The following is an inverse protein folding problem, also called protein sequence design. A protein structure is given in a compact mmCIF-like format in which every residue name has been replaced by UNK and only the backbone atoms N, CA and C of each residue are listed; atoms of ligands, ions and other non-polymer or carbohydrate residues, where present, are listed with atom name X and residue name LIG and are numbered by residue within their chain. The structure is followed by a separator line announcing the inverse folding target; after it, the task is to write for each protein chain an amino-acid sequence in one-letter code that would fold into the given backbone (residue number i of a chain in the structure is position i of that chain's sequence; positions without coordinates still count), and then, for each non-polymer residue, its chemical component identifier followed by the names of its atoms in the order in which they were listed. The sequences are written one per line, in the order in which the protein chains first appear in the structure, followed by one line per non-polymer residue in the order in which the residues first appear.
data_IF_034886765164
#
_entry.id   IF_034886765164
#
_cell.length_a   1.000
_cell.length_b   1.000
_cell.length_c   1.000
_cell.angle_alpha   90.00
_cell.angle_beta   90.00
_cell.angle_gamma   90.00
#
_symmetry.space_group_name_H-M   'P 1'
#
loop_
_entity.id
_entity.type
_entity.pdbx_description
1 polymer ?
#
# COMPACT_ATOMS: atom_id res chain seq x y z
N UNK A 1 5.60 -37.20 -9.80
CA UNK A 1 6.71 -35.95 -10.34
C UNK A 1 5.50 -34.94 -10.31
N UNK A 2 5.96 -33.95 -9.89
CA UNK A 2 5.31 -32.58 -9.01
C UNK A 2 5.24 -31.70 -10.61
N UNK A 3 4.00 -31.29 -11.33
CA UNK A 3 3.33 -31.07 -12.21
C UNK A 3 3.83 -29.26 -12.16
N UNK A 4 5.00 -28.68 -12.48
CA UNK A 4 6.34 -27.41 -12.61
C UNK A 4 4.72 -26.51 -13.27
N UNK A 5 4.01 -25.89 -12.85
CA UNK A 5 3.43 -24.55 -12.85
C UNK A 5 3.82 -23.67 -13.30
N UNK A 6 3.54 -23.05 -14.67
CA UNK A 6 4.06 -22.26 -15.44
C UNK A 6 3.07 -21.05 -15.45
N UNK A 7 4.32 -20.18 -14.73
CA UNK A 7 3.84 -19.21 -14.23
C UNK A 7 3.96 -18.00 -15.78
N UNK A 8 2.54 -18.03 -15.94
CA UNK A 8 2.05 -16.64 -16.86
C UNK A 8 2.46 -15.56 -16.21
N UNK A 9 3.95 -14.94 -16.71
CA UNK A 9 4.40 -13.66 -16.30
C UNK A 9 4.11 -12.65 -16.44
N UNK A 10 2.41 -12.19 -16.48
CA UNK A 10 2.19 -10.82 -16.81
C UNK A 10 3.10 -9.58 -16.81
N UNK A 11 4.12 -9.90 -17.49
CA UNK A 11 5.56 -8.95 -17.61
C UNK A 11 4.64 -7.54 -18.19
N UNK A 12 4.73 -6.69 -17.52
CA UNK A 12 3.92 -5.29 -17.83
C UNK A 12 4.32 -4.03 -17.36
N UNK A 13 5.44 -4.25 -16.83
CA UNK A 13 6.29 -2.76 -16.45
C UNK A 13 7.64 -2.79 -17.52
N UNK A 14 7.98 -1.88 -17.96
CA UNK A 14 9.31 -1.65 -18.78
C UNK A 14 10.63 -1.02 -17.66
N UNK A 15 10.81 -2.09 -17.08
CA UNK A 15 12.02 -1.48 -16.02
C UNK A 15 13.40 -1.15 -16.77
N UNK A 16 13.80 0.23 -16.43
CA UNK A 16 14.87 0.40 -16.57
C UNK A 16 15.53 0.54 -15.14
N UNK A 17 16.59 -0.39 -14.41
CA UNK A 17 16.90 -0.31 -13.02
C UNK A 17 18.23 0.32 -12.80
N UNK A 18 18.34 1.45 -12.28
CA UNK A 18 19.10 1.85 -11.44
C UNK A 18 18.67 1.99 -9.84
N UNK A 19 19.93 1.55 -9.17
CA UNK A 19 19.35 1.06 -7.69
C UNK A 19 18.78 2.29 -6.53
N UNK A 20 18.81 3.94 -7.57
CA UNK A 20 18.38 5.20 -7.10
C UNK A 20 16.98 5.70 -7.16
N UNK A 21 16.44 5.07 -8.41
CA UNK A 21 15.20 5.27 -9.34
C UNK A 21 14.87 4.04 -9.76
N UNK A 22 13.47 3.87 -10.20
CA UNK A 22 12.55 3.15 -11.00
C UNK A 22 11.96 3.64 -12.05
N UNK A 23 12.08 3.61 -13.23
CA UNK A 23 10.45 4.18 -13.91
C UNK A 23 9.29 2.97 -14.01
N UNK A 24 8.20 3.76 -14.13
CA UNK A 24 6.86 2.27 -13.89
C UNK A 24 5.93 3.24 -14.99
N UNK A 25 5.39 2.43 -15.05
CA UNK A 25 3.80 3.15 -15.95
C UNK A 25 4.22 3.27 -17.27
N UNK A 26 3.86 4.13 -18.35
CA UNK A 26 3.86 4.10 -19.83
C UNK A 26 3.09 3.15 -20.50
N UNK A 27 1.89 2.13 -20.06
CA UNK A 27 1.65 1.35 -20.40
C UNK A 27 0.04 1.28 -20.32
N UNK A 28 -0.73 0.69 -21.06
CA UNK A 28 -2.43 0.79 -20.45
C UNK A 28 -2.59 1.72 -20.17
N UNK A 29 -2.48 3.14 -20.51
CA UNK A 29 -3.32 4.73 -20.19
C UNK A 29 -2.72 5.12 -19.10
N UNK A 30 -1.33 4.81 -18.62
CA UNK A 30 -0.47 5.30 -17.42
C UNK A 30 0.43 5.76 -18.27
N UNK A 31 0.65 7.42 -17.69
CA UNK A 31 2.09 8.10 -18.35
C UNK A 31 3.22 7.55 -16.98
N UNK A 32 4.29 7.39 -17.57
CA UNK A 32 5.48 7.17 -17.39
C UNK A 32 6.01 8.13 -15.93
N UNK A 33 6.47 7.25 -14.70
CA UNK A 33 6.96 8.25 -13.93
C UNK A 33 8.05 7.58 -13.15
N UNK A 34 9.05 8.53 -12.98
CA UNK A 34 10.16 8.15 -11.78
C UNK A 34 10.01 7.98 -10.41
N UNK A 35 10.13 6.78 -9.77
CA UNK A 35 10.36 6.75 -8.53
C UNK A 35 11.42 6.65 -7.98
N UNK A 36 11.61 7.25 -6.90
CA UNK A 36 13.02 7.19 -6.02
C UNK A 36 12.21 7.60 -4.20
N UNK A 37 13.77 7.45 -3.45
CA UNK A 37 13.53 6.94 -1.98
C UNK A 37 12.03 5.95 -1.34
N UNK A 38 11.03 6.04 -0.67
CA UNK A 38 10.78 5.47 0.84
C UNK A 38 9.64 4.62 -0.60
N UNK A 39 8.85 5.57 -1.77
CA UNK A 39 8.36 4.99 -2.61
C UNK A 39 9.06 3.65 -3.32
N UNK A 40 10.39 4.40 -3.61
CA UNK A 40 10.70 3.00 -4.54
C UNK A 40 11.13 2.04 -3.43
N UNK A 41 11.37 2.05 -2.26
CA UNK A 41 11.83 0.88 -1.43
C UNK A 41 10.38 -0.01 -1.17
N UNK A 42 9.20 0.99 -0.91
CA UNK A 42 8.48 0.20 -0.77
C UNK A 42 7.74 -0.46 -2.01
N UNK A 43 7.81 -0.13 -3.27
CA UNK A 43 7.81 -0.74 -4.85
C UNK A 43 8.41 -1.63 -4.71
N UNK A 44 9.42 -2.21 -4.30
CA UNK A 44 10.74 -3.32 -4.30
C UNK A 44 10.07 -4.10 -3.61
N UNK A 45 9.51 -4.01 -2.49
CA UNK A 45 8.97 -5.23 -1.58
C UNK A 45 8.27 -5.84 -1.52
N UNK A 46 6.96 -5.24 -2.58
CA UNK A 46 6.20 -6.04 -3.03
C UNK A 46 5.32 -6.27 -4.03
N UNK A 47 4.62 -7.01 -4.40
CA UNK A 47 3.96 -7.10 -6.07
C UNK A 47 2.88 -6.64 -5.57
N UNK A 48 3.09 -4.98 -7.01
CA UNK A 48 2.14 -3.65 -7.25
C UNK A 48 1.68 -4.50 -8.38
N UNK A 49 0.10 -3.61 -8.60
CA UNK A 49 -0.80 -4.02 -9.87
C UNK A 49 -1.31 -2.59 -10.36
N UNK A 50 -0.94 -2.42 -11.25
CA UNK A 50 -1.36 -0.88 -11.97
C UNK A 50 -3.16 -0.63 -11.93
N UNK A 51 -3.59 0.04 -11.48
CA UNK A 51 -4.54 0.03 -11.19
C UNK A 51 -5.31 0.95 -12.47
N UNK A 52 -6.43 0.34 -13.19
CA UNK A 52 -6.52 0.90 -15.08
C UNK A 52 -7.06 2.08 -14.70
N UNK A 53 -6.69 3.08 -15.64
CA UNK A 53 -6.81 4.59 -15.99
C UNK A 53 -6.98 5.07 -14.80
N UNK A 54 -6.43 4.89 -13.70
CA UNK A 54 -5.65 5.48 -12.85
C UNK A 54 -3.91 5.87 -12.42
N UNK A 55 -3.70 6.52 -13.23
CA UNK A 55 -2.18 6.22 -13.37
C UNK A 55 -1.82 7.40 -11.86
N UNK A 56 -0.33 6.55 -11.99
CA UNK A 56 -0.08 6.93 -10.43
C UNK A 56 -0.56 6.03 -9.16
N UNK A 57 -1.59 5.33 -9.82
CA UNK A 57 -1.83 4.28 -8.79
C UNK A 57 -2.29 2.70 -8.56
N UNK A 58 -1.50 2.19 -7.67
CA UNK A 58 -1.31 0.69 -7.55
C UNK A 58 -1.77 -0.06 -6.38
N UNK A 59 -2.40 -0.88 -6.95
CA UNK A 59 -2.95 -2.01 -5.34
C UNK A 59 -2.21 -2.95 -5.37
N UNK A 60 -2.12 -3.34 -3.56
CA UNK A 60 -0.67 -4.30 -3.33
C UNK A 60 -1.41 -5.82 -3.87
N UNK A 61 -0.46 -6.91 -4.21
CA UNK A 61 -1.47 -8.47 -4.83
C UNK A 61 -0.49 -9.20 -3.64
N UNK A 62 -0.14 -8.65 -2.65
CA UNK A 62 0.27 -9.72 -1.62
C UNK A 62 -0.45 -9.79 -0.50
N UNK A 63 -1.59 -9.86 -1.34
CA UNK A 63 -3.11 -9.39 0.10
C UNK A 63 -2.98 -10.57 1.34
N UNK A 64 -2.31 -11.57 1.27
CA UNK A 64 -2.90 -12.54 2.25
C UNK A 64 -1.30 -12.07 3.26
N UNK A 65 -0.52 -11.47 3.00
CA UNK A 65 0.88 -11.21 3.33
C UNK A 65 0.36 -9.63 4.21
N UNK A 66 -0.18 -9.02 3.86
CA UNK A 66 -0.20 -7.69 4.19
C UNK A 66 -1.65 -6.93 4.96
N UNK A 67 -2.74 -8.01 4.00
CA UNK A 67 -4.15 -7.89 4.49
C UNK A 67 -4.40 -7.55 5.97
N UNK A 68 -4.05 -7.83 6.69
CA UNK A 68 -3.55 -7.81 8.09
C UNK A 68 -2.85 -7.29 8.48
N UNK A 69 -2.14 -6.18 8.02
CA UNK A 69 -1.16 -5.06 8.56
C UNK A 69 -1.80 -4.05 8.40
N UNK A 70 -2.02 -2.52 9.47
CA UNK A 70 -1.98 -1.40 8.89
C UNK A 70 -0.58 -1.25 8.22
N UNK A 71 -0.82 0.25 7.14
CA UNK A 71 0.18 0.64 6.48
C UNK A 71 1.43 1.14 7.29
N UNK A 72 1.06 1.24 8.55
CA UNK A 72 2.40 1.81 9.24
C UNK A 72 2.73 0.53 9.81
N UNK A 73 2.62 -0.81 10.07
CA UNK A 73 2.74 -1.80 10.00
C UNK A 73 3.92 -2.78 9.11
N UNK A 74 3.33 -2.06 7.97
CA UNK A 74 3.66 -2.69 6.50
C UNK A 74 4.60 -2.17 6.39
N UNK A 75 5.21 -1.13 6.50
CA UNK A 75 6.78 0.11 6.45
C UNK A 75 7.36 -0.66 7.68
N UNK A 76 6.91 -1.37 8.67
CA UNK A 76 7.91 -1.40 10.08
C UNK A 76 8.27 -2.63 9.30
N UNK A 77 7.67 -3.49 8.62
CA UNK A 77 8.05 -4.63 8.23
C UNK A 77 9.22 -5.09 7.51
N UNK A 78 8.82 -3.63 6.27
CA UNK A 78 10.18 -3.97 5.47
C UNK A 78 11.30 -3.70 6.60
N UNK A 79 11.04 -1.93 7.18
CA UNK A 79 12.17 -2.14 7.95
C UNK A 79 13.06 -3.34 9.35
N UNK A 80 12.53 -4.00 9.21
CA UNK A 80 12.74 -5.05 9.98
C UNK A 80 13.68 -5.84 9.27
N UNK A 81 13.40 -6.78 8.18
CA UNK A 81 12.90 -7.58 7.09
C UNK A 81 14.61 -7.34 6.51
N UNK A 82 14.76 -6.04 6.08
CA UNK A 82 16.06 -5.18 5.54
C UNK A 82 17.50 -5.32 6.55
N UNK A 83 17.54 -5.69 7.76
CA UNK A 83 18.23 -5.25 9.03
C UNK A 83 18.55 -6.91 9.14
N UNK A 84 17.55 -7.65 8.86
CA UNK A 84 18.38 -9.50 8.78
C UNK A 84 18.79 -10.10 8.12
N UNK A 85 19.30 -9.35 6.72
CA UNK A 85 19.69 -9.90 5.56
C UNK A 85 21.42 -9.71 5.17
N UNK A 86 21.83 -8.82 6.18
CA UNK A 86 23.33 -8.56 6.14
C UNK A 86 23.72 -7.59 5.78
N UNK A 87 22.91 -7.83 4.45
CA UNK A 87 23.54 -6.05 3.01
C UNK A 87 23.71 -4.96 3.41
N UNK A 88 24.90 -4.41 3.07
CA UNK A 88 24.89 -3.20 3.80
C UNK A 88 24.01 -2.19 2.65
N UNK A 89 23.42 -2.37 1.88
CA UNK A 89 22.08 -1.34 0.96
C UNK A 89 21.03 -1.59 2.32
N UNK A 90 21.13 -0.61 3.30
CA UNK A 90 20.15 -0.36 4.26
C UNK A 90 18.98 0.22 3.67
N UNK A 91 18.07 -0.33 3.47
CA UNK A 91 16.52 0.55 3.03
C UNK A 91 16.44 1.37 3.90
N UNK A 92 17.09 2.48 4.04
CA UNK A 92 16.55 3.14 4.98
C UNK A 92 15.53 4.03 4.95
N UNK A 93 14.45 3.61 5.09
CA UNK A 93 13.18 4.53 4.87
C UNK A 93 13.74 5.68 5.73
N UNK A 94 14.00 6.75 5.45
CA UNK A 94 14.08 8.26 5.39
C UNK A 94 13.59 9.06 7.11
N UNK A 95 12.15 8.77 7.09
CA UNK A 95 11.50 9.02 8.29
C UNK A 95 11.68 8.17 9.12
N UNK A 96 12.01 8.96 10.28
CA UNK A 96 11.97 8.17 11.30
C UNK A 96 10.70 8.74 12.15
N UNK A 97 9.76 9.61 12.14
CA UNK A 97 8.27 9.70 12.29
C UNK A 97 6.93 10.11 11.13
N UNK A 98 7.18 8.21 10.52
CA UNK A 98 5.79 8.35 9.80
C UNK A 98 4.27 9.11 10.55
N UNK A 99 4.27 10.16 9.92
CA UNK A 99 2.64 10.29 9.96
C UNK A 99 1.11 10.17 9.46
N UNK A 100 0.63 9.65 10.11
CA UNK A 100 -0.73 8.87 9.50
C UNK A 100 -1.84 9.50 9.69
N UNK A 101 -3.05 9.50 8.97
CA UNK A 101 -4.32 9.55 9.42
C UNK A 101 -5.23 9.19 8.94
N UNK A 102 -5.88 8.23 10.52
CA UNK A 102 -7.24 8.15 10.13
C UNK A 102 -8.79 8.53 10.07
N UNK A 103 -9.41 8.56 9.08
CA UNK A 103 -10.20 9.48 8.24
C UNK A 103 -11.35 8.22 8.08
N UNK A 104 -12.40 9.15 8.55
CA UNK A 104 -14.31 8.54 8.22
C UNK A 104 -14.56 9.45 7.00
N UNK A 105 -14.37 8.93 5.54
CA UNK A 105 -15.42 9.89 4.55
C UNK A 105 -17.10 10.10 4.82
N UNK A 106 -17.73 11.24 4.79
CA UNK A 106 -18.91 11.55 4.66
C UNK A 106 -19.90 10.30 3.59
N UNK A 107 -20.67 9.62 3.78
CA UNK A 107 -21.32 8.69 2.89
C UNK A 107 -20.92 7.27 2.74
N UNK A 108 -19.52 7.02 3.36
CA UNK A 108 -19.19 6.19 3.54
C UNK A 108 -18.97 5.17 4.62
N UNK A 109 -18.97 3.74 4.64
CA UNK A 109 -18.94 2.71 5.81
C UNK A 109 -17.48 2.48 5.89
N UNK A 110 -16.40 2.47 4.94
CA UNK A 110 -15.18 2.18 5.23
C UNK A 110 -14.28 3.19 5.91
N UNK A 111 -13.45 3.26 6.86
CA UNK A 111 -11.91 3.91 7.23
C UNK A 111 -11.33 3.96 6.35
N UNK A 112 -10.30 5.13 6.47
CA UNK A 112 -9.38 5.45 5.06
C UNK A 112 -7.70 5.86 6.31
N UNK A 113 -7.15 5.30 6.00
CA UNK A 113 -5.69 5.40 6.07
C UNK A 113 -5.16 6.21 5.59
N UNK A 114 -4.21 7.27 5.69
CA UNK A 114 -3.04 7.82 4.82
C UNK A 114 -1.89 7.87 5.33
N UNK A 115 -1.22 7.69 5.02
CA UNK A 115 0.62 7.62 5.07
C UNK A 115 1.32 8.56 3.95
N UNK A 116 1.90 9.37 3.81
CA UNK A 116 2.46 9.75 3.23
C UNK A 116 4.18 9.40 3.07
N UNK A 117 4.58 9.57 1.83
CA UNK A 117 5.72 8.89 1.79
C UNK A 117 7.10 9.75 1.42
N UNK A 118 6.51 10.81 1.34
CA UNK A 118 7.91 12.12 1.50
C UNK A 118 7.81 13.20 2.36
N UNK A 119 8.40 14.06 2.52
CA UNK A 119 8.36 15.73 3.26
C UNK A 119 7.55 16.59 2.21
N UNK A 120 7.18 16.59 1.35
CA UNK A 120 6.22 16.99 0.60
C UNK A 120 4.65 17.16 0.22
N UNK A 121 4.36 15.62 0.94
CA UNK A 121 3.42 14.80 0.74
C UNK A 121 2.98 14.48 -0.19
N UNK A 122 3.57 14.24 -1.41
CA UNK A 122 3.38 14.27 -3.21
C UNK A 122 3.34 12.56 -3.08
N UNK A 123 3.48 11.55 -2.34
CA UNK A 123 3.66 10.23 -2.36
C UNK A 123 2.85 9.43 -1.33
N UNK A 124 2.08 8.41 -1.72
CA UNK A 124 1.85 7.62 0.14
C UNK A 124 1.24 6.46 -0.36
N UNK A 125 1.15 6.00 0.82
CA UNK A 125 0.10 5.19 1.06
C UNK A 125 -1.78 5.10 1.00
N UNK A 126 -2.53 4.94 0.45
CA UNK A 126 -3.79 5.48 0.76
C UNK A 126 -4.59 3.48 0.87
N UNK A 127 -4.82 3.18 2.61
CA UNK A 127 -5.72 2.11 2.84
C UNK A 127 -7.21 2.14 3.02
N UNK A 128 -7.83 1.23 3.01
CA UNK A 128 -9.11 1.29 2.86
C UNK A 128 -9.26 0.30 3.95
N UNK A 129 -9.72 0.48 4.61
CA UNK A 129 -10.08 -0.54 5.95
C UNK A 129 -11.59 -1.13 5.58
N UNK A 130 -11.89 -2.55 5.30
CA UNK A 130 -12.64 -2.87 5.32
C UNK A 130 -13.11 -4.16 6.59
N UNK A 131 -13.99 -3.76 7.09
CA UNK A 131 -14.88 -4.72 8.47
C UNK A 131 -15.35 -6.12 7.38
N UNK A 132 -14.66 -7.18 7.80
CA UNK A 132 -15.77 -8.26 7.32
C UNK A 132 -16.84 -8.47 8.54
N UNK A 133 -17.58 -8.40 7.87
CA UNK A 133 -19.04 -9.11 9.06
C UNK A 133 -18.50 -10.57 8.88
N UNK A 134 -18.58 -10.94 10.17
CA UNK A 134 -18.69 -12.32 10.66
C UNK A 134 -20.24 -12.88 9.76
N UNK A 135 -19.71 -13.33 8.51
CA UNK A 135 -21.17 -14.32 7.56
C UNK A 135 -21.42 -15.30 8.85
N UNK A 136 -22.58 -15.64 9.08
CA UNK A 136 -23.39 -16.59 10.18
C UNK A 136 -23.35 -17.80 10.13
N UNK A 137 -22.42 -18.22 9.48
CA UNK A 137 -21.48 -20.02 8.58
C UNK A 137 -20.70 -20.13 8.99
N UNK A 138 -20.02 -20.21 10.12
CA UNK A 138 -19.21 -21.02 10.71
C UNK A 138 -19.76 -21.88 11.72
N UNK A 139 -19.64 -23.50 11.12
CA UNK A 139 -19.84 -24.83 12.19
C UNK A 139 -19.19 -24.59 13.22
N UNK A 140 -19.98 -24.80 14.53
CA UNK A 140 -19.52 -25.13 16.07
C UNK A 140 -17.99 -25.56 15.84
N UNK A 141 -17.28 -24.70 15.96
CA UNK A 141 -16.04 -25.65 16.41
C UNK A 141 -15.64 -24.22 17.34
N UNK A 142 -15.11 -24.89 18.68
CA UNK A 142 -15.04 -23.94 19.91
C UNK A 142 -13.64 -22.48 20.04
N UNK A 143 -14.46 -21.31 19.94
CA UNK A 143 -13.68 -20.62 19.94
C UNK A 143 -13.13 -20.36 21.17
N UNK A 144 -12.12 -20.69 21.45
CA UNK A 144 -11.32 -20.39 22.51
C UNK A 144 -11.19 -19.72 23.48
N UNK A 145 -11.26 -18.63 22.92
CA UNK A 145 -11.03 -17.19 23.23
C UNK A 145 -12.26 -16.09 22.70
N UNK A 146 -13.60 -15.33 23.35
CA UNK A 146 -14.07 -14.78 22.94
C UNK A 146 -14.04 -13.30 22.32
N UNK A 147 -12.47 -12.82 22.46
CA UNK A 147 -11.44 -11.60 21.50
C UNK A 147 -11.42 -11.95 20.33
N UNK A 148 -11.63 -13.05 19.72
CA UNK A 148 -11.65 -13.66 18.62
C UNK A 148 -12.24 -13.42 17.48
N UNK A 149 -13.62 -13.12 17.65
CA UNK A 149 -15.01 -13.03 17.06
C UNK A 149 -15.35 -11.60 17.11
N UNK A 150 -14.39 -10.82 17.65
CA UNK A 150 -14.92 -9.39 17.37
C UNK A 150 -14.52 -8.70 15.26
N UNK A 151 -15.18 -8.65 14.91
CA UNK A 151 -15.24 -7.92 13.29
C UNK A 151 -14.06 -8.21 13.11
N UNK A 152 -12.95 -8.64 12.25
CA UNK A 152 -11.91 -9.05 11.53
C UNK A 152 -11.70 -7.60 10.58
N UNK A 153 -10.78 -6.95 11.04
CA UNK A 153 -10.36 -5.49 9.86
C UNK A 153 -9.47 -6.55 8.60
N UNK A 154 -10.07 -6.15 7.76
CA UNK A 154 -8.73 -6.05 6.41
C UNK A 154 -8.57 -4.72 5.63
N UNK A 155 -7.22 -4.79 5.14
CA UNK A 155 -6.74 -3.61 4.53
C UNK A 155 -6.04 -3.19 3.25
N UNK A 156 -6.49 -3.30 2.68
CA UNK A 156 -6.55 -2.89 1.15
C UNK A 156 -5.57 -1.72 1.10
N UNK A 157 -4.30 -2.06 0.65
CA UNK A 157 -3.50 -0.89 0.43
C UNK A 157 -3.11 -0.60 -0.76
N UNK A 158 -3.09 0.63 -1.24
CA UNK A 158 -2.32 1.39 -2.61
C UNK A 158 -1.19 2.55 -2.44
N UNK A 159 -0.59 1.96 -2.87
CA UNK A 159 0.52 2.91 -3.53
C UNK A 159 0.25 3.74 -4.47
N UNK A 160 0.74 5.32 -4.11
CA UNK A 160 0.41 5.80 -4.97
C UNK A 160 1.56 6.96 -4.81
N UNK A 161 1.90 7.25 -6.50
CA UNK A 161 3.11 8.06 -7.17
C UNK A 161 2.18 9.97 -6.89
N UNK A 162 3.31 10.41 -7.45
CA UNK A 162 3.04 11.96 -7.67
C UNK A 162 2.02 12.45 -8.12
N UNK A 163 1.93 11.91 -9.34
CA UNK A 163 0.61 11.91 -9.99
C UNK A 163 -0.43 10.76 -9.88
N UNK A 164 -0.69 10.48 -8.97
CA UNK A 164 -2.05 9.73 -8.00
C UNK A 164 -2.42 10.00 -6.68
N UNK A 165 -1.64 10.34 -6.19
CA UNK A 165 -1.81 10.91 -4.50
C UNK A 165 -2.48 11.88 -4.73
N UNK A 166 -2.03 13.24 -4.71
CA UNK A 166 -2.58 14.65 -4.74
C UNK A 166 -4.22 13.73 -5.59
N UNK A 167 -4.15 13.59 -6.53
CA UNK A 167 -5.88 13.28 -7.09
C UNK A 167 -6.36 12.69 -6.43
N UNK A 168 -6.30 11.80 -5.77
CA UNK A 168 -7.18 10.40 -5.06
C UNK A 168 -7.38 11.67 -3.96
N UNK A 169 -6.28 11.90 -3.55
CA UNK A 169 -7.05 12.72 -1.65
C UNK A 169 -8.29 13.74 -2.17
N UNK A 170 -7.70 14.66 -3.24
CA UNK A 170 -8.65 15.66 -3.82
C UNK A 170 -9.98 14.98 -3.92
N UNK A 171 -9.98 14.00 -4.95
CA UNK A 171 -11.34 13.10 -5.67
C UNK A 171 -11.51 12.20 -4.08
N UNK A 172 -11.30 12.48 -3.09
CA UNK A 172 -11.94 12.36 -1.59
C UNK A 172 -12.60 13.37 -0.84
N UNK A 173 -12.23 14.58 -1.32
CA UNK A 173 -12.67 15.47 -0.48
C UNK A 173 -11.59 15.81 0.67
N UNK A 174 -10.25 15.50 0.37
CA UNK A 174 -9.29 15.70 1.29
C UNK A 174 -8.32 16.78 0.56
N UNK A 175 -7.82 17.62 1.81
CA UNK A 175 -6.70 18.84 1.08
C UNK A 175 -5.76 18.18 1.74
N UNK A 176 -3.92 18.43 1.33
CA UNK A 176 -3.08 17.86 1.72
C UNK A 176 -1.99 19.66 1.84
N UNK A 177 -1.70 19.71 3.20
CA UNK A 177 -0.60 20.71 2.91
C UNK A 177 0.43 20.35 3.71
N UNK A 178 1.68 20.80 3.98
CA UNK A 178 2.77 20.52 4.69
C UNK A 178 2.72 19.53 5.89
N UNK A 179 1.60 19.94 6.75
CA UNK A 179 1.57 19.95 7.90
C UNK A 179 0.43 18.58 8.09
N UNK A 180 -0.59 18.47 7.86
CA UNK A 180 -1.84 17.85 7.72
C UNK A 180 -2.62 17.57 6.50
N UNK A 181 -3.52 16.09 6.71
CA UNK A 181 -4.59 15.78 5.52
C UNK A 181 -5.48 16.06 6.70
N UNK A 182 -6.61 17.12 5.76
CA UNK A 182 -7.93 17.21 6.10
C UNK A 182 -9.43 17.31 5.11
N UNK A 183 -10.45 17.11 5.39
CA UNK A 183 -11.55 17.27 4.79
C UNK A 183 -11.57 18.73 4.20
N UNK A 184 -12.06 18.77 2.90
CA UNK A 184 -11.81 19.84 1.70
C UNK A 184 -12.74 21.05 2.38
#
# INVERSE_FOLDING_TARGET
MPESDERKEDEDVTVVNDDSFLAIGGRKGHVMEIIHGNVLQLFRSFRWKAIPRCTGRYTCRDHEQVSHLTPLQMLQHIQSASSADGSPAKLRFDATEWKSWMLKLPGKTDELWVVPLDSANQTGIITYVKTKEVQDHVPERIATDPADTLNSKCYVHTLNTVSGFRRKLAALGLRVNELSIEMA
#
